data_IF_497421686993
#
_entry.id   IF_497421686993
#
_cell.length_a   1.000
_cell.length_b   1.000
_cell.length_c   1.000
_cell.angle_alpha   90.00
_cell.angle_beta   90.00
_cell.angle_gamma   90.00
#
_symmetry.space_group_name_H-M   'P 1'
#
loop_
_entity.id
_entity.type
_entity.pdbx_description
1 polymer ?
#
# COMPACT_ATOMS: atom_id res chain seq x y z
N UNK A 1 19.17 -27.73 -19.99
CA UNK A 1 20.09 -27.96 -19.02
C UNK A 1 20.89 -28.80 -19.30
N UNK A 2 22.52 -28.23 -19.58
CA UNK A 2 22.97 -29.17 -19.71
C UNK A 2 23.74 -29.95 -18.97
N UNK A 3 23.64 -31.07 -18.93
CA UNK A 3 24.08 -31.58 -17.23
C UNK A 3 26.08 -31.85 -17.05
N UNK A 4 26.53 -31.96 -15.71
CA UNK A 4 27.63 -31.38 -15.58
C UNK A 4 28.05 -32.60 -14.85
N UNK A 5 27.47 -33.40 -14.01
CA UNK A 5 27.23 -34.39 -13.28
C UNK A 5 27.15 -35.59 -13.68
N UNK A 6 28.09 -36.62 -13.73
CA UNK A 6 27.85 -38.01 -13.81
C UNK A 6 27.59 -39.13 -12.88
N UNK A 7 28.02 -40.07 -12.74
CA UNK A 7 27.82 -41.19 -11.94
C UNK A 7 28.60 -42.40 -12.20
N UNK A 8 29.65 -42.29 -11.16
CA UNK A 8 30.44 -43.30 -11.23
C UNK A 8 31.21 -44.42 -10.24
N UNK A 9 31.20 -44.96 -10.09
CA UNK A 9 31.46 -46.17 -9.08
C UNK A 9 30.16 -45.97 -7.74
N UNK A 10 29.05 -45.60 -8.17
CA UNK A 10 28.29 -44.96 -7.23
C UNK A 10 27.78 -43.90 -6.56
N UNK A 11 28.63 -43.11 -7.09
CA UNK A 11 29.13 -41.45 -6.07
C UNK A 11 28.62 -40.66 -7.80
N UNK A 12 27.85 -39.51 -7.25
CA UNK A 12 27.63 -38.51 -8.25
C UNK A 12 29.54 -37.72 -8.63
N UNK A 13 30.20 -37.09 -9.26
CA UNK A 13 31.15 -36.58 -10.07
C UNK A 13 30.57 -35.64 -10.77
N UNK A 14 31.60 -34.50 -10.09
CA UNK A 14 31.75 -33.60 -11.88
C UNK A 14 32.88 -33.32 -12.03
N UNK A 15 33.18 -33.02 -13.67
CA UNK A 15 34.10 -32.76 -14.07
C UNK A 15 34.49 -31.00 -14.60
N UNK A 16 35.31 -30.24 -13.75
CA UNK A 16 35.80 -29.32 -14.41
C UNK A 16 36.99 -29.18 -15.40
N UNK A 17 37.29 -28.85 -16.42
CA UNK A 17 38.58 -29.17 -17.35
C UNK A 17 39.22 -30.26 -16.79
N UNK A 18 40.27 -30.33 -16.08
CA UNK A 18 41.34 -31.51 -15.68
C UNK A 18 41.07 -31.82 -13.97
N UNK A 19 40.06 -30.98 -13.25
CA UNK A 19 39.71 -31.13 -11.71
C UNK A 19 38.58 -32.07 -11.91
N UNK A 20 38.39 -33.03 -11.09
CA UNK A 20 37.15 -33.41 -10.70
C UNK A 20 37.09 -33.29 -9.23
N UNK A 21 35.81 -33.48 -8.58
CA UNK A 21 34.94 -33.23 -7.80
C UNK A 21 34.30 -34.23 -7.51
N UNK A 22 33.74 -34.37 -6.16
CA UNK A 22 32.79 -35.03 -5.25
C UNK A 22 32.36 -34.63 -4.08
N UNK A 23 31.39 -35.29 -3.68
CA UNK A 23 30.78 -34.75 -2.33
C UNK A 23 29.38 -34.44 -2.02
N UNK A 24 28.68 -34.27 -1.46
CA UNK A 24 27.32 -33.47 -1.11
C UNK A 24 27.24 -32.70 -2.07
N UNK A 25 27.69 -31.77 -2.26
CA UNK A 25 27.26 -30.59 -2.94
C UNK A 25 26.94 -30.97 -4.24
N UNK A 26 28.07 -31.70 -5.15
CA UNK A 26 27.85 -32.82 -6.32
C UNK A 26 26.40 -33.11 -6.51
N UNK A 27 25.79 -34.10 -5.29
CA UNK A 27 24.90 -34.57 -5.14
C UNK A 27 23.59 -33.70 -5.22
N UNK A 28 23.67 -32.87 -4.63
CA UNK A 28 22.58 -31.67 -4.73
C UNK A 28 22.93 -30.75 -6.10
N UNK A 29 23.51 -30.91 -6.52
CA UNK A 29 23.70 -30.44 -8.06
C UNK A 29 23.08 -31.13 -9.23
N UNK A 30 23.70 -32.57 -8.53
CA UNK A 30 22.95 -33.94 -9.94
C UNK A 30 21.63 -33.49 -9.26
N UNK A 31 21.03 -33.93 -8.57
CA UNK A 31 19.71 -33.84 -7.97
C UNK A 31 19.00 -32.29 -8.91
N UNK A 32 19.27 -31.38 -8.66
CA UNK A 32 18.81 -30.46 -9.04
C UNK A 32 19.04 -30.36 -10.75
N UNK A 33 20.15 -31.17 -11.64
CA UNK A 33 20.33 -31.15 -13.04
C UNK A 33 18.97 -32.04 -13.25
N UNK A 34 18.80 -33.32 -12.60
CA UNK A 34 17.24 -34.55 -12.64
C UNK A 34 16.07 -33.82 -12.85
N UNK A 35 16.19 -32.30 -12.51
CA UNK A 35 14.67 -31.77 -12.51
C UNK A 35 14.39 -31.26 -13.91
N UNK A 36 15.63 -31.09 -14.87
CA UNK A 36 16.12 -30.57 -16.54
C UNK A 36 15.98 -28.93 -16.45
N UNK A 37 15.27 -28.26 -15.18
CA UNK A 37 15.04 -27.05 -15.24
C UNK A 37 16.23 -26.27 -15.44
N UNK A 38 16.39 -24.99 -15.73
CA UNK A 38 17.34 -24.00 -15.90
C UNK A 38 16.75 -23.06 -14.60
N UNK A 39 17.93 -22.23 -13.85
CA UNK A 39 18.02 -22.04 -12.36
C UNK A 39 16.43 -20.71 -12.51
N UNK A 40 16.34 -20.42 -14.03
CA UNK A 40 15.66 -19.24 -14.08
C UNK A 40 14.27 -20.06 -13.99
N UNK A 41 13.78 -20.98 -14.01
CA UNK A 41 12.57 -21.78 -14.65
C UNK A 41 11.93 -22.41 -13.16
N UNK A 42 12.98 -22.54 -12.34
CA UNK A 42 12.53 -22.80 -10.80
C UNK A 42 11.34 -22.09 -10.28
N UNK A 43 11.49 -20.81 -10.08
CA UNK A 43 10.78 -20.09 -9.64
C UNK A 43 9.18 -20.02 -10.15
N UNK A 44 9.33 -20.12 -11.64
CA UNK A 44 7.92 -20.51 -12.90
C UNK A 44 7.03 -21.57 -11.80
N UNK A 45 8.09 -22.82 -12.17
CA UNK A 45 7.88 -24.26 -12.00
C UNK A 45 6.99 -24.08 -9.96
N UNK A 46 7.46 -23.42 -9.61
CA UNK A 46 6.99 -23.34 -7.80
C UNK A 46 5.61 -22.38 -8.03
N UNK A 47 5.78 -21.79 -8.65
CA UNK A 47 4.28 -20.55 -8.44
C UNK A 47 3.16 -21.23 -9.67
N UNK A 48 3.80 -22.12 -10.82
CA UNK A 48 2.79 -23.07 -10.98
C UNK A 48 2.31 -24.15 -9.98
N UNK A 49 2.85 -24.45 -9.60
CA UNK A 49 2.93 -25.70 -8.43
C UNK A 49 2.04 -24.83 -7.12
N UNK A 50 1.92 -23.86 -6.83
CA UNK A 50 1.68 -23.25 -6.10
C UNK A 50 -0.04 -22.90 -6.88
N UNK A 51 0.00 -22.29 -7.71
CA UNK A 51 -1.49 -21.98 -8.27
C UNK A 51 -2.10 -23.80 -8.20
N UNK A 52 -1.53 -24.32 -9.00
CA UNK A 52 -2.53 -25.81 -9.51
C UNK A 52 -2.77 -26.19 -7.67
N UNK A 53 -1.97 -26.24 -7.02
CA UNK A 53 -2.16 -26.75 -5.45
C UNK A 53 -3.39 -25.44 -5.09
N UNK A 54 -3.51 -23.94 -5.34
CA UNK A 54 -4.59 -23.09 -5.11
C UNK A 54 -5.69 -23.90 -5.54
N UNK A 55 -5.62 -23.69 -6.63
CA UNK A 55 -6.45 -24.18 -7.51
C UNK A 55 -7.28 -25.60 -7.07
N UNK A 56 -7.14 -26.49 -7.18
CA UNK A 56 -7.34 -27.67 -6.21
C UNK A 56 -7.99 -27.80 -5.21
N UNK A 57 -7.95 -26.58 -4.10
CA UNK A 57 -7.93 -26.24 -2.84
C UNK A 57 -9.87 -25.70 -3.94
N UNK A 58 -9.51 -24.84 -4.35
CA UNK A 58 -10.94 -23.81 -4.36
C UNK A 58 -11.85 -24.95 -5.02
N UNK A 59 -11.69 -25.40 -6.00
CA UNK A 59 -12.26 -26.76 -6.54
C UNK A 59 -13.28 -27.61 -5.61
N UNK A 60 -12.27 -27.93 -4.77
CA UNK A 60 -12.55 -29.30 -3.84
C UNK A 60 -13.54 -28.30 -2.60
N UNK A 61 -13.25 -27.34 -2.44
CA UNK A 61 -14.51 -25.79 -1.72
C UNK A 61 -15.87 -25.55 -2.91
N UNK A 62 -15.85 -25.73 -3.97
CA UNK A 62 -16.67 -24.96 -4.46
C UNK A 62 -16.81 -23.87 -5.19
N UNK A 63 -15.81 -23.02 -4.87
CA UNK A 63 -15.11 -21.83 -4.86
C UNK A 63 -14.14 -21.14 -6.21
N UNK A 64 -14.76 -20.36 -7.12
CA UNK A 64 -14.16 -20.02 -8.10
C UNK A 64 -12.67 -18.56 -7.80
N UNK A 65 -11.56 -18.63 -8.55
CA UNK A 65 -10.82 -17.34 -8.22
C UNK A 65 -10.92 -16.29 -7.98
N UNK A 66 -11.97 -16.00 -8.74
CA UNK A 66 -12.58 -14.64 -7.82
C UNK A 66 -13.23 -14.37 -6.87
N UNK A 67 -14.04 -15.54 -6.44
CA UNK A 67 -14.57 -15.48 -5.08
C UNK A 67 -13.61 -15.74 -4.10
N UNK A 68 -12.54 -16.40 -4.21
CA UNK A 68 -11.61 -16.32 -3.59
C UNK A 68 -10.62 -15.35 -3.49
N UNK A 69 -10.16 -14.32 -4.26
CA UNK A 69 -9.81 -12.99 -4.37
C UNK A 69 -10.33 -12.11 -3.66
N UNK A 70 -11.93 -12.29 -3.76
CA UNK A 70 -12.92 -11.57 -3.19
C UNK A 70 -12.46 -11.47 -1.50
N UNK A 71 -13.22 -12.70 -1.13
CA UNK A 71 -12.78 -13.18 0.27
C UNK A 71 -11.69 -12.95 0.84
N UNK A 72 -9.98 -12.85 0.10
CA UNK A 72 -9.09 -12.23 0.95
C UNK A 72 -8.64 -10.76 0.94
N UNK A 73 -10.18 -10.09 0.01
CA UNK A 73 -9.96 -8.40 0.16
C UNK A 73 -10.66 -8.21 1.05
N UNK A 74 -12.18 -8.74 1.78
CA UNK A 74 -12.69 -8.99 3.26
C UNK A 74 -12.10 -8.83 4.00
N UNK A 75 -10.81 -10.09 4.11
CA UNK A 75 -9.99 -10.27 5.28
C UNK A 75 -9.51 -9.50 5.80
N UNK A 76 -8.47 -8.31 4.66
CA UNK A 76 -8.20 -7.46 4.47
C UNK A 76 -8.31 -6.25 5.53
N UNK A 77 -9.90 -6.21 5.13
CA UNK A 77 -10.70 -5.24 5.93
C UNK A 77 -10.58 -5.10 7.94
N UNK A 78 -10.42 -6.53 8.06
CA UNK A 78 -10.39 -6.66 9.62
C UNK A 78 -10.95 -7.88 10.19
N UNK A 79 -11.23 -8.13 11.43
CA UNK A 79 -11.64 -9.71 11.60
C UNK A 79 -13.53 -9.10 11.75
N UNK A 80 -14.52 -9.91 11.86
CA UNK A 80 -15.56 -9.78 11.75
C UNK A 80 -16.28 -9.20 12.97
N UNK A 81 -15.48 -9.63 14.37
CA UNK A 81 -15.75 -8.84 15.45
C UNK A 81 -15.46 -7.20 15.30
N UNK A 82 -14.35 -7.01 14.50
CA UNK A 82 -13.88 -5.66 14.54
C UNK A 82 -14.78 -4.88 13.85
N UNK A 83 -15.03 -5.71 12.53
CA UNK A 83 -15.74 -4.85 11.99
C UNK A 83 -17.30 -3.92 12.32
N UNK A 84 -17.62 -5.49 13.32
CA UNK A 84 -19.43 -5.79 14.27
C UNK A 84 -19.09 -4.47 14.78
N UNK A 85 -18.02 -4.10 15.75
CA UNK A 85 -18.01 -3.28 16.77
C UNK A 85 -17.50 -1.64 15.53
N UNK A 86 -16.95 -1.46 14.99
CA UNK A 86 -17.13 -0.49 14.03
C UNK A 86 -18.64 0.14 13.26
N UNK A 87 -19.58 -0.70 13.48
CA UNK A 87 -20.85 -1.06 12.91
C UNK A 87 -21.61 0.07 13.86
N UNK A 88 -21.46 -1.43 15.25
CA UNK A 88 -21.84 -0.81 16.52
C UNK A 88 -21.28 0.87 16.89
N UNK A 89 -20.50 1.14 16.86
CA UNK A 89 -20.08 2.73 17.15
C UNK A 89 -20.38 3.58 15.63
N UNK A 90 -20.79 3.07 14.86
CA UNK A 90 -21.53 3.88 13.88
C UNK A 90 -22.72 4.16 14.21
N UNK A 91 -23.30 3.33 14.55
CA UNK A 91 -24.94 3.63 14.83
C UNK A 91 -25.15 4.10 16.06
N UNK A 92 -24.02 4.25 17.06
CA UNK A 92 -24.36 4.90 18.46
C UNK A 92 -23.87 6.13 18.43
N UNK A 93 -23.21 6.69 16.85
CA UNK A 93 -22.48 7.91 16.41
C UNK A 93 -21.03 8.68 17.18
N UNK A 94 -20.31 7.33 17.68
CA UNK A 94 -19.25 7.29 17.98
C UNK A 94 -17.92 7.46 17.21
N UNK A 95 -18.43 6.47 15.73
CA UNK A 95 -17.76 7.04 14.41
C UNK A 95 -18.82 7.77 13.15
N UNK A 96 -17.35 9.00 13.11
CA UNK A 96 -18.02 10.05 11.55
C UNK A 96 -17.00 9.37 10.85
N UNK A 97 -18.23 9.24 9.64
CA UNK A 97 -17.10 9.13 8.15
C UNK A 97 -17.00 10.32 7.83
N UNK A 98 -15.99 10.81 7.85
CA UNK A 98 -15.88 12.41 7.13
C UNK A 98 -15.92 12.14 5.71
N UNK A 99 -17.28 13.30 5.54
CA UNK A 99 -17.77 13.49 3.56
C UNK A 99 -16.43 13.68 2.88
N UNK A 100 -16.42 13.27 2.11
CA UNK A 100 -15.15 13.67 0.60
C UNK A 100 -14.76 15.13 0.68
N UNK A 101 -13.68 15.10 0.26
CA UNK A 101 -12.93 16.45 0.04
C UNK A 101 -13.67 17.16 -0.67
N UNK A 102 -14.09 18.45 -0.78
CA UNK A 102 -14.86 19.23 -1.85
C UNK A 102 -14.32 19.23 -3.04
N UNK A 103 -15.03 19.52 -4.28
CA UNK A 103 -14.98 19.35 -5.64
C UNK A 103 -15.33 20.71 -6.42
N UNK A 104 -14.99 21.06 -7.56
CA UNK A 104 -15.24 21.80 -8.69
C UNK A 104 -16.62 22.20 -8.54
N UNK A 105 -17.25 23.14 -8.20
CA UNK A 105 -19.06 23.32 -8.32
C UNK A 105 -19.65 23.12 -7.13
N UNK A 106 -18.86 22.37 -5.78
CA UNK A 106 -19.46 21.95 -4.71
C UNK A 106 -20.11 23.52 -4.09
N UNK A 107 -21.05 23.91 -3.09
CA UNK A 107 -21.12 24.92 -2.27
C UNK A 107 -19.56 25.11 -1.48
N UNK A 108 -19.38 26.27 -1.02
CA UNK A 108 -18.25 26.46 -0.52
C UNK A 108 -18.61 26.07 1.20
N UNK A 109 -18.13 25.41 1.69
CA UNK A 109 -18.09 24.51 2.95
C UNK A 109 -18.12 26.22 3.90
N UNK A 110 -18.80 26.32 4.88
CA UNK A 110 -18.66 27.18 5.68
C UNK A 110 -17.19 27.19 6.56
N UNK A 111 -16.44 28.57 6.19
CA UNK A 111 -15.03 28.49 6.27
C UNK A 111 -15.09 29.52 7.87
N UNK A 112 -14.28 29.21 9.03
CA UNK A 112 -14.20 30.14 10.17
C UNK A 112 -12.42 31.05 9.97
N UNK A 113 -12.77 32.45 10.41
CA UNK A 113 -12.23 33.46 10.35
C UNK A 113 -11.07 33.12 11.77
N UNK A 114 -9.69 32.81 11.97
CA UNK A 114 -9.25 33.20 12.94
C UNK A 114 -8.98 34.35 13.46
N UNK A 115 -8.02 33.94 14.60
CA UNK A 115 -8.16 35.91 15.21
C UNK A 115 -6.67 36.46 14.58
N UNK A 116 -6.34 35.89 13.60
CA UNK A 116 -5.40 36.08 12.60
C UNK A 116 -5.86 36.55 11.10
N UNK A 117 -7.26 36.35 10.91
CA UNK A 117 -7.63 36.48 9.86
C UNK A 117 -7.41 34.91 8.72
N UNK A 118 -7.25 34.30 8.81
CA UNK A 118 -6.96 32.70 7.92
C UNK A 118 -8.24 32.15 8.32
N UNK A 119 -8.95 31.73 6.98
CA UNK A 119 -10.24 31.18 6.57
C UNK A 119 -10.38 29.80 6.34
N UNK A 120 -10.14 28.67 7.83
CA UNK A 120 -10.59 27.38 8.01
C UNK A 120 -11.81 26.38 7.62
N UNK A 121 -11.71 25.96 6.89
CA UNK A 121 -12.76 24.72 6.31
C UNK A 121 -13.74 24.13 7.80
N UNK A 122 -14.89 24.40 7.97
CA UNK A 122 -15.62 24.08 9.43
C UNK A 122 -15.79 22.32 9.24
N UNK A 123 -15.53 21.56 8.33
CA UNK A 123 -15.80 19.82 8.36
C UNK A 123 -14.89 19.09 9.12
N UNK A 124 -13.44 19.53 9.68
CA UNK A 124 -12.69 18.87 10.11
C UNK A 124 -12.18 19.19 10.92
N UNK A 125 -12.06 18.76 12.24
CA UNK A 125 -10.96 18.33 13.55
C UNK A 125 -10.19 18.96 13.62
N UNK A 126 -10.06 20.21 14.51
CA UNK A 126 -8.80 20.63 15.21
C UNK A 126 -7.57 18.92 14.79
N UNK A 127 -6.44 20.31 14.28
CA UNK A 127 -5.26 19.37 14.62
C UNK A 127 -4.98 19.31 15.95
N UNK A 128 -4.33 18.49 17.01
CA UNK A 128 -3.81 18.77 18.32
C UNK A 128 -3.09 20.16 17.84
N UNK A 129 -2.69 20.72 17.01
CA UNK A 129 -2.03 21.66 17.42
C UNK A 129 -2.90 23.08 16.50
N UNK A 130 -3.66 24.12 17.34
CA UNK A 130 -4.59 24.95 16.77
C UNK A 130 -3.71 25.85 15.96
N UNK A 131 -2.72 25.96 15.65
CA UNK A 131 -2.18 26.69 14.60
C UNK A 131 -1.75 25.69 12.98
N UNK A 132 -2.38 24.43 12.40
CA UNK A 132 -1.74 24.02 11.92
C UNK A 132 -2.98 23.71 10.83
N UNK A 133 -2.91 23.47 9.29
CA UNK A 133 -4.01 22.69 8.58
C UNK A 133 -4.20 21.16 9.06
N UNK A 134 -5.42 20.79 9.05
CA UNK A 134 -5.27 19.56 8.82
C UNK A 134 -5.07 18.74 7.35
N UNK A 135 -4.30 18.14 7.17
CA UNK A 135 -3.62 17.36 5.87
C UNK A 135 -4.70 17.21 4.73
N UNK A 136 -6.02 16.97 5.38
CA UNK A 136 -7.35 17.21 4.31
C UNK A 136 -8.03 18.53 3.83
N UNK A 137 -7.40 19.99 4.74
CA UNK A 137 -7.40 21.37 3.88
C UNK A 137 -6.99 21.71 2.52
N UNK A 138 -5.52 20.67 3.15
CA UNK A 138 -4.44 20.77 1.89
C UNK A 138 -4.98 20.35 0.71
N UNK A 139 -5.62 19.11 0.81
CA UNK A 139 -6.56 18.65 -0.40
C UNK A 139 -7.91 19.34 -0.63
N UNK A 140 -8.56 19.77 -0.04
CA UNK A 140 -9.63 20.49 -0.81
C UNK A 140 -9.50 21.68 -1.83
N UNK A 141 -10.42 21.58 -2.44
CA UNK A 141 -10.43 21.91 -4.29
C UNK A 141 -10.25 23.76 -3.80
N UNK A 142 -11.01 24.32 -2.99
CA UNK A 142 -11.91 25.68 -2.20
C UNK A 142 -10.30 26.19 -1.92
N UNK A 143 -9.35 25.59 -0.64
CA UNK A 143 -7.96 25.82 -0.61
C UNK A 143 -7.09 25.83 -1.76
N UNK A 144 -7.11 25.46 -2.42
CA UNK A 144 -5.73 24.75 -3.09
C UNK A 144 -5.85 25.50 -4.47
N UNK A 145 -7.39 26.64 -4.95
CA UNK A 145 -8.20 27.43 -5.78
C UNK A 145 -8.55 28.18 -5.43
N UNK A 146 -8.78 28.84 -4.07
CA UNK A 146 -8.48 30.08 -3.58
C UNK A 146 -7.53 30.79 -3.97
N UNK A 147 -7.96 32.72 -3.90
CA UNK A 147 -6.81 33.56 -3.84
C UNK A 147 -6.24 33.82 -2.52
N UNK A 148 -5.22 32.95 -1.61
CA UNK A 148 -4.87 32.81 -1.16
C UNK A 148 -3.48 32.52 -0.93
N UNK A 149 -2.69 32.71 -2.34
CA UNK A 149 -1.71 33.18 -2.59
C UNK A 149 -1.31 34.93 -2.30
N UNK A 150 -0.41 34.52 -1.23
CA UNK A 150 0.21 35.62 -0.44
C UNK A 150 -0.28 37.40 -0.52
N UNK A 151 -0.77 37.71 0.81
CA UNK A 151 -0.96 38.91 1.10
C UNK A 151 0.00 39.88 0.43
N UNK A 152 -1.07 40.36 -0.60
CA UNK A 152 -0.44 41.94 -1.64
C UNK A 152 0.42 42.57 -0.87
N UNK A 153 1.61 42.95 -1.24
CA UNK A 153 2.80 44.07 -0.92
C UNK A 153 1.87 45.26 -0.45
N UNK A 154 0.59 45.16 -0.57
CA UNK A 154 -0.33 46.75 -0.56
C UNK A 154 -0.62 46.37 1.38
N UNK A 155 -0.45 44.86 1.39
CA UNK A 155 -1.25 44.49 3.07
C UNK A 155 0.11 45.01 4.20
N UNK A 156 1.20 44.59 3.34
CA UNK A 156 2.58 45.02 4.33
C UNK A 156 2.62 46.44 4.11
N UNK A 157 2.41 47.64 3.26
CA UNK A 157 2.33 48.73 3.02
C UNK A 157 1.84 49.65 4.31
N UNK A 158 0.66 49.12 4.67
CA UNK A 158 -0.93 49.21 5.15
C UNK A 158 -0.27 49.17 7.23
N UNK A 159 0.53 48.69 7.43
CA UNK A 159 1.46 48.66 8.49
C UNK A 159 2.29 48.88 8.68
N UNK A 160 3.20 49.33 7.83
CA UNK A 160 4.52 50.56 8.28
C UNK A 160 4.20 51.69 8.01
N UNK A 161 3.76 52.76 9.00
CA UNK A 161 3.30 53.96 9.20
C UNK A 161 3.11 54.47 10.61
N UNK A 162 3.97 54.69 11.35
CA UNK A 162 3.48 55.46 12.28
C UNK A 162 4.18 55.68 13.65
N UNK A 163 5.81 55.49 14.11
CA UNK A 163 5.90 55.57 14.90
C UNK A 163 7.52 56.67 14.95
N UNK A 164 6.64 58.43 15.60
CA UNK A 164 7.90 59.15 15.44
C UNK A 164 8.23 59.69 16.55
N UNK A 165 9.14 59.76 16.89
CA UNK A 165 9.79 60.38 18.44
C UNK A 165 8.95 62.13 18.42
#
# INVERSE_FOLDING_TARGET
>A
MERYTYMDGGKWRLRAGDTEYSGPWVDRLAAYEDTGLEPDGIDEALNEAHDLGYQACLNYKGSTWSEAAELQAYRALGTVEELTALVKDWDEGRVHIDPPPAKEGDPQPDCFEDYGGSLWCLGYQRSENVDEPCDRCKRCWYCKNGDYADASPEAEAALGGGGDG
#
